data_IF_912798908617
#
_entry.id   IF_912798908617
#
_cell.length_a   1.000
_cell.length_b   1.000
_cell.length_c   1.000
_cell.angle_alpha   90.00
_cell.angle_beta   90.00
_cell.angle_gamma   90.00
#
_symmetry.space_group_name_H-M   'P 1'
#
loop_
_entity.id
_entity.type
_entity.pdbx_description
1 polymer ?
#
# COMPACT_ATOMS: atom_id res chain seq x y z
N UNK A 1 32.96 -12.52 -24.82
CA UNK A 1 31.32 -12.58 -25.08
C UNK A 1 30.38 -12.72 -23.92
N UNK A 2 30.52 -13.17 -22.84
CA UNK A 2 29.41 -13.02 -22.03
C UNK A 2 29.04 -11.37 -21.13
N UNK A 3 30.23 -10.37 -21.26
CA UNK A 3 29.93 -8.88 -21.32
C UNK A 3 28.81 -8.27 -22.20
N UNK A 4 28.58 -8.74 -23.19
CA UNK A 4 27.66 -8.07 -24.14
C UNK A 4 26.85 -8.43 -24.23
N UNK A 5 26.49 -10.00 -24.09
CA UNK A 5 25.09 -10.59 -23.62
C UNK A 5 23.98 -9.71 -22.64
N UNK A 6 24.95 -9.63 -21.66
CA UNK A 6 24.50 -9.00 -20.07
C UNK A 6 23.95 -7.65 -20.26
N UNK A 7 25.02 -6.80 -20.93
CA UNK A 7 24.75 -5.83 -21.57
C UNK A 7 23.38 -5.41 -22.30
N UNK A 8 23.07 -6.26 -23.55
CA UNK A 8 21.91 -6.35 -24.01
C UNK A 8 20.78 -6.92 -23.71
N UNK A 9 20.56 -7.41 -22.41
CA UNK A 9 19.64 -8.03 -21.40
C UNK A 9 19.30 -7.12 -20.68
N UNK A 10 20.52 -6.21 -20.08
CA UNK A 10 20.25 -5.07 -18.98
C UNK A 10 19.40 -4.13 -19.81
N UNK A 11 19.62 -3.44 -21.42
CA UNK A 11 19.07 -2.57 -22.17
C UNK A 11 17.62 -3.10 -22.48
N UNK A 12 17.46 -4.76 -22.51
CA UNK A 12 16.01 -4.77 -23.07
C UNK A 12 15.04 -4.52 -21.40
N UNK A 13 15.61 -5.18 -20.37
CA UNK A 13 15.09 -5.09 -19.13
C UNK A 13 14.84 -3.43 -19.09
N UNK A 14 15.34 -2.63 -19.28
CA UNK A 14 15.77 -1.43 -18.78
C UNK A 14 14.57 -0.26 -20.27
N UNK A 15 14.45 -1.11 -21.08
CA UNK A 15 13.19 -0.58 -22.34
C UNK A 15 11.57 -1.31 -21.65
N UNK A 16 11.75 -2.56 -21.25
CA UNK A 16 10.49 -2.72 -20.24
C UNK A 16 10.13 -2.40 -19.32
N UNK A 17 10.56 -2.07 -18.71
CA UNK A 17 10.62 -1.21 -17.72
C UNK A 17 9.72 0.15 -17.76
N UNK A 18 10.28 0.90 -18.91
CA UNK A 18 9.77 2.29 -19.56
C UNK A 18 8.84 1.68 -19.95
N UNK A 19 8.08 0.96 -20.21
CA UNK A 19 7.08 0.63 -21.26
C UNK A 19 5.92 0.38 -19.84
N UNK A 20 6.28 -0.73 -19.30
CA UNK A 20 5.40 -0.66 -17.55
C UNK A 20 5.02 0.44 -17.38
N UNK A 21 6.23 1.88 -16.77
CA UNK A 21 5.82 2.85 -16.11
C UNK A 21 4.71 3.95 -16.88
N UNK A 22 5.45 4.15 -18.22
CA UNK A 22 3.70 4.55 -19.06
C UNK A 22 2.76 3.97 -19.04
N UNK A 23 2.63 2.60 -19.27
CA UNK A 23 1.54 1.59 -19.45
C UNK A 23 0.66 2.40 -17.62
N UNK A 24 1.51 1.96 -16.52
CA UNK A 24 1.04 2.57 -15.54
C UNK A 24 0.52 4.02 -15.56
N UNK A 25 1.11 4.79 -15.95
CA UNK A 25 0.72 6.43 -15.85
C UNK A 25 -0.68 6.12 -16.57
N UNK A 26 -1.23 5.78 -17.87
CA UNK A 26 -2.70 5.67 -18.65
C UNK A 26 -3.55 5.05 -17.64
N UNK A 27 -3.34 3.83 -16.86
CA UNK A 27 -4.11 3.05 -15.44
C UNK A 27 -4.21 4.44 -14.90
N UNK A 28 -3.48 5.23 -13.95
CA UNK A 28 -3.51 5.62 -13.23
C UNK A 28 -4.27 7.12 -13.31
N UNK A 29 -4.27 7.68 -14.55
CA UNK A 29 -5.40 8.75 -14.76
C UNK A 29 -7.28 8.19 -14.83
N UNK A 30 -7.21 6.84 -15.78
CA UNK A 30 -8.36 6.19 -15.31
C UNK A 30 -9.05 6.04 -14.19
N UNK A 31 -8.84 5.66 -13.09
CA UNK A 31 -8.55 5.46 -12.10
C UNK A 31 -9.18 6.84 -11.27
N UNK A 32 -9.08 7.87 -11.83
CA UNK A 32 -9.62 9.09 -11.30
C UNK A 32 -10.93 9.21 -12.32
N UNK A 33 -11.45 8.63 -13.02
CA UNK A 33 -12.43 9.08 -14.21
C UNK A 33 -14.07 9.24 -13.09
N UNK A 34 -14.84 9.57 -13.92
CA UNK A 34 -16.24 9.93 -13.07
C UNK A 34 -17.03 8.76 -13.40
N UNK A 35 -16.91 7.84 -14.30
CA UNK A 35 -17.88 6.62 -14.42
C UNK A 35 -17.22 5.23 -13.42
N UNK A 36 -17.89 4.96 -12.96
CA UNK A 36 -17.49 3.65 -11.87
C UNK A 36 -16.93 2.95 -12.39
N UNK A 37 -17.59 1.91 -14.01
CA UNK A 37 -16.76 0.86 -14.24
C UNK A 37 -15.49 1.01 -15.31
N UNK A 38 -15.42 2.09 -15.52
CA UNK A 38 -14.02 2.54 -15.77
C UNK A 38 -12.99 2.64 -14.64
N UNK A 39 -13.31 3.71 -13.49
CA UNK A 39 -12.26 3.37 -12.05
C UNK A 39 -12.22 1.69 -11.97
N UNK A 40 -13.30 0.67 -11.61
CA UNK A 40 -13.14 -0.66 -11.76
C UNK A 40 -12.33 -1.62 -12.28
N UNK A 41 -12.26 -0.93 -13.52
CA UNK A 41 -11.49 -1.73 -14.26
C UNK A 41 -10.00 -1.16 -14.43
N UNK A 42 -10.02 0.38 -14.72
CA UNK A 42 -8.12 0.84 -14.06
C UNK A 42 -7.71 -0.07 -12.92
N UNK A 43 -9.04 -0.01 -11.97
CA UNK A 43 -7.94 -0.65 -10.62
C UNK A 43 -8.25 -2.04 -10.79
N UNK A 44 -8.30 -3.01 -11.30
CA UNK A 44 -8.35 -4.19 -11.43
C UNK A 44 -7.28 -4.29 -12.83
N UNK A 45 -6.94 -3.36 -13.25
CA UNK A 45 -5.92 -3.58 -14.80
C UNK A 45 -4.50 -2.92 -13.81
N UNK A 46 -4.22 -1.81 -12.69
CA UNK A 46 -3.19 -1.81 -11.81
C UNK A 46 -3.20 -3.32 -11.16
N UNK A 47 -3.85 -3.90 -10.31
CA UNK A 47 -3.88 -4.95 -9.46
C UNK A 47 -3.00 -5.91 -10.62
N UNK A 48 -3.51 -6.34 -11.30
CA UNK A 48 -2.69 -7.34 -12.46
C UNK A 48 -1.36 -6.95 -12.54
N UNK A 49 -0.82 -5.67 -12.84
CA UNK A 49 0.45 -4.74 -13.18
C UNK A 49 1.48 -5.17 -11.71
N UNK A 50 0.62 -5.02 -10.85
CA UNK A 50 1.61 -4.72 -9.73
C UNK A 50 1.75 -6.04 -9.12
N UNK A 51 1.30 -7.02 -9.73
CA UNK A 51 1.19 -8.62 -9.03
C UNK A 51 2.40 -9.59 -10.25
N UNK A 52 2.92 -8.54 -11.36
CA UNK A 52 3.89 -8.90 -12.14
C UNK A 52 5.42 -8.93 -11.77
N UNK A 53 6.18 -10.17 -11.56
CA UNK A 53 7.55 -10.15 -10.68
C UNK A 53 8.33 -9.00 -11.49
N UNK A 54 8.21 -9.32 -12.64
CA UNK A 54 9.35 -7.77 -13.54
C UNK A 54 8.75 -6.60 -12.85
N UNK A 55 7.67 -6.34 -12.73
CA UNK A 55 7.26 -4.79 -12.15
C UNK A 55 8.13 -4.10 -10.77
N UNK A 56 8.81 -3.10 -11.34
CA UNK A 56 9.61 -2.19 -10.50
C UNK A 56 9.71 -1.07 -10.43
N UNK A 57 8.36 -0.44 -9.26
CA UNK A 57 8.15 1.26 -9.76
C UNK A 57 9.62 2.34 -9.85
N UNK A 58 9.94 2.85 -10.34
CA UNK A 58 11.08 4.21 -9.90
C UNK A 58 10.42 4.81 -8.87
N UNK A 59 11.31 5.96 -7.76
CA UNK A 59 10.89 6.63 -7.41
C UNK A 59 9.26 7.76 -6.85
N UNK A 60 9.25 7.99 -8.35
CA UNK A 60 8.31 8.98 -9.04
C UNK A 60 7.03 8.50 -8.85
N UNK A 61 7.07 7.26 -9.79
CA UNK A 61 6.06 5.68 -9.69
C UNK A 61 5.49 5.62 -8.12
N UNK A 62 5.88 5.24 -7.28
CA UNK A 62 6.06 4.90 -5.49
C UNK A 62 5.12 6.29 -5.77
N UNK A 63 5.45 7.20 -5.27
CA UNK A 63 4.93 8.49 -4.74
C UNK A 63 3.82 8.48 -5.37
N UNK A 64 3.56 8.39 -6.74
CA UNK A 64 2.18 8.72 -7.67
C UNK A 64 1.62 7.32 -7.08
N UNK A 65 1.79 6.03 -7.47
CA UNK A 65 0.87 5.01 -6.91
C UNK A 65 0.04 4.85 -5.79
N UNK A 66 1.30 5.70 -4.80
CA UNK A 66 0.76 5.29 -3.11
C UNK A 66 -0.11 6.15 -3.11
N UNK A 67 -0.08 7.30 -3.43
CA UNK A 67 -1.26 8.43 -3.36
C UNK A 67 -2.29 8.50 -4.19
N UNK A 68 -2.42 7.91 -5.67
CA UNK A 68 -3.68 7.09 -6.01
C UNK A 68 -4.30 6.03 -5.45
N UNK A 69 -3.61 5.12 -5.27
CA UNK A 69 -4.22 4.11 -4.49
C UNK A 69 -4.76 4.39 -3.29
N UNK A 70 -4.23 4.98 -2.20
CA UNK A 70 -4.61 5.94 -0.98
C UNK A 70 -6.00 6.73 -1.52
N UNK A 71 -5.80 7.14 -2.06
CA UNK A 71 -7.31 7.77 -2.77
C UNK A 71 -8.07 7.30 -2.97
N UNK A 72 -8.01 5.84 -3.47
CA UNK A 72 -9.51 4.89 -4.38
C UNK A 72 -9.73 4.40 -3.24
N UNK A 73 -9.41 4.29 -1.89
CA UNK A 73 -9.58 3.58 -0.53
C UNK A 73 -10.66 4.79 -0.20
N UNK A 74 -11.37 5.69 -1.02
CA UNK A 74 -12.28 7.28 -0.41
C UNK A 74 -13.21 6.69 -1.85
N UNK A 75 -13.37 5.72 -2.24
CA UNK A 75 -14.55 5.82 -3.29
C UNK A 75 -15.72 5.22 -3.27
N UNK A 76 -16.29 6.51 -3.60
CA UNK A 76 -18.46 6.10 -3.19
C UNK A 76 -18.57 5.01 -3.48
N UNK A 77 -18.22 3.67 -4.50
CA UNK A 77 -18.19 2.54 -4.80
C UNK A 77 -17.51 1.66 -4.10
N UNK A 78 -18.04 0.52 -3.09
CA UNK A 78 -17.55 -0.01 -2.12
C UNK A 78 -16.67 -1.50 -3.11
N UNK A 79 -16.89 -1.69 -4.18
CA UNK A 79 -15.99 -2.85 -4.85
C UNK A 79 -15.21 -1.96 -5.54
N UNK A 80 -14.91 -1.10 -5.86
CA UNK A 80 -13.74 0.20 -6.34
C UNK A 80 -13.26 0.18 -5.29
N UNK A 81 -13.14 0.70 -4.22
CA UNK A 81 -12.61 0.42 -3.09
C UNK A 81 -11.88 -0.25 -2.46
N UNK A 82 -13.05 -1.44 -2.44
CA UNK A 82 -12.33 -3.00 -1.74
C UNK A 82 -11.12 -3.57 -2.77
N UNK A 83 -11.48 -2.95 -3.81
CA UNK A 83 -10.15 -3.68 -5.09
C UNK A 83 -8.96 -2.95 -4.82
N UNK A 84 -9.19 -1.87 -4.78
CA UNK A 84 -8.00 -0.36 -4.16
C UNK A 84 -7.37 -1.85 -3.28
N UNK A 85 -7.74 -2.01 -1.82
CA UNK A 85 -7.30 -2.53 -0.40
C UNK A 85 -6.57 -3.72 -1.16
N UNK A 86 -6.97 -4.59 -2.16
CA UNK A 86 -6.16 -5.71 -2.64
C UNK A 86 -4.88 -5.00 -3.39
N UNK A 87 -5.04 -3.89 -3.77
CA UNK A 87 -3.58 -3.11 -4.81
C UNK A 87 -2.54 -2.98 -3.49
N UNK A 88 -2.93 -2.86 -2.45
CA UNK A 88 -1.75 -2.99 -1.36
C UNK A 88 -1.12 -3.91 -0.94
N UNK A 89 -1.69 -4.88 -0.86
CA UNK A 89 -0.67 -6.34 -0.51
C UNK A 89 0.25 -6.19 -1.76
N UNK A 90 0.67 -6.35 -2.96
CA UNK A 90 1.08 -6.22 -3.59
C UNK A 90 2.25 -4.92 -4.06
N UNK A 91 1.58 -4.14 -3.66
CA UNK A 91 2.34 -2.82 -3.75
C UNK A 91 3.22 -2.63 -2.67
N UNK A 92 2.68 -2.75 -1.00
CA UNK A 92 3.86 -2.93 -0.16
C UNK A 92 5.03 -3.73 -0.45
N UNK A 93 4.96 -4.84 -1.13
CA UNK A 93 6.16 -5.78 -1.52
C UNK A 93 7.12 -4.85 -2.87
N UNK A 94 6.71 -4.00 -3.10
CA UNK A 94 7.21 -3.18 -4.54
C UNK A 94 7.41 -2.00 -4.40
N UNK A 95 7.55 -1.23 -3.06
CA UNK A 95 7.80 0.23 -3.35
C UNK A 95 8.99 0.47 -1.71
N UNK A 96 9.79 1.07 -1.78
CA UNK A 96 10.75 1.55 -0.72
C UNK A 96 10.20 1.33 0.82
N UNK A 97 11.07 1.23 1.91
CA UNK A 97 10.18 1.35 3.51
C UNK A 97 10.06 2.81 3.57
N UNK A 98 10.73 3.94 2.69
CA UNK A 98 9.75 5.21 3.28
C UNK A 98 8.55 5.24 3.06
N UNK A 99 8.66 4.63 1.68
CA UNK A 99 6.97 4.57 1.23
C UNK A 99 6.08 4.13 1.95
N UNK A 100 6.60 2.99 2.03
CA UNK A 100 5.27 2.13 3.63
C UNK A 100 5.28 2.80 4.30
N UNK A 101 6.01 3.54 5.36
CA UNK A 101 6.15 4.30 6.40
C UNK A 101 4.76 5.81 6.45
N UNK A 102 5.31 6.31 4.82
CA UNK A 102 4.47 7.26 4.58
C UNK A 102 2.92 7.24 4.39
N UNK A 103 2.51 6.12 3.82
CA UNK A 103 1.22 5.01 3.57
C UNK A 103 0.44 4.45 4.40
N UNK A 104 1.45 4.36 5.51
CA UNK A 104 0.36 3.95 6.98
C UNK A 104 0.14 5.28 7.80
N UNK A 105 1.30 6.14 7.95
CA UNK A 105 0.85 7.31 8.62
C UNK A 105 -0.60 7.91 7.85
N UNK A 106 -0.27 8.06 6.63
CA UNK A 106 -1.68 8.78 5.90
C UNK A 106 -3.05 7.99 5.93
N UNK A 107 -2.85 7.10 6.46
CA UNK A 107 -3.95 5.81 7.41
C UNK A 107 -4.39 5.94 8.37
N UNK A 108 -3.41 6.22 9.64
CA UNK A 108 -3.70 6.35 10.64
C UNK A 108 -4.40 8.02 11.21
N UNK A 109 -3.88 8.86 10.13
CA UNK A 109 -4.84 9.93 10.26
C UNK A 109 -5.94 10.28 9.51
N UNK A 110 -6.18 9.13 8.69
CA UNK A 110 -7.21 9.11 7.84
C UNK A 110 -8.45 8.09 9.14
N UNK A 111 -7.83 7.76 9.96
CA UNK A 111 -8.83 6.99 11.04
C UNK A 111 -8.97 7.68 12.27
N UNK A 112 -8.15 8.53 12.59
CA UNK A 112 -7.81 9.48 13.87
C UNK A 112 -9.02 10.41 13.24
N UNK A 113 -8.57 11.15 11.81
CA UNK A 113 -9.41 12.53 11.55
C UNK A 113 -10.26 12.63 10.39
N UNK A 114 -10.56 11.87 9.68
CA UNK A 114 -11.03 11.02 8.34
C UNK A 114 -12.70 10.88 8.86
N UNK A 115 -13.55 10.99 7.99
CA UNK A 115 -14.97 11.16 7.98
C UNK A 115 -15.35 9.14 8.24
N UNK A 116 -16.53 9.82 8.90
CA UNK A 116 -17.28 8.03 9.24
C UNK A 116 -17.04 7.00 8.53
N UNK A 117 -17.92 7.26 6.55
CA UNK A 117 -17.68 6.14 5.80
C UNK A 117 -16.65 5.69 6.03
N UNK A 118 -15.69 5.65 5.57
CA UNK A 118 -14.28 5.33 5.31
C UNK A 118 -13.23 4.83 6.30
N UNK A 119 -13.43 5.31 7.53
CA UNK A 119 -13.11 4.74 8.56
C UNK A 119 -12.81 3.00 8.47
N UNK A 120 -13.67 2.23 8.10
CA UNK A 120 -13.87 0.43 7.96
C UNK A 120 -12.80 0.51 7.19
N UNK A 121 -13.15 1.04 5.58
CA UNK A 121 -11.98 0.36 4.32
C UNK A 121 -10.63 0.84 4.99
N UNK A 122 -10.34 2.02 5.47
CA UNK A 122 -9.08 2.62 6.04
C UNK A 122 -8.40 1.66 6.50
N UNK A 123 -9.61 1.31 8.03
CA UNK A 123 -9.12 0.42 8.87
C UNK A 123 -8.09 -1.28 8.23
N UNK A 124 -9.01 -1.51 7.53
CA UNK A 124 -9.03 -3.12 6.69
C UNK A 124 -7.47 -2.79 5.61
N UNK A 125 -7.39 -1.34 4.92
CA UNK A 125 -6.19 -0.99 4.38
C UNK A 125 -4.84 -1.05 5.04
N UNK A 126 -5.05 -0.25 6.50
CA UNK A 126 -3.71 -0.71 7.57
C UNK A 126 -3.55 -1.81 7.93
N UNK A 127 -4.06 -2.61 8.07
CA UNK A 127 -4.02 -4.10 8.20
C UNK A 127 -3.22 -4.52 7.44
N UNK A 128 -4.21 -4.48 6.07
CA UNK A 128 -3.05 -5.39 5.08
C UNK A 128 -1.95 -4.96 4.80
N UNK A 129 -1.37 -3.61 5.15
CA UNK A 129 -0.20 -2.91 4.34
C UNK A 129 0.89 -3.74 6.04
N UNK A 130 0.85 -3.65 6.76
CA UNK A 130 1.02 -4.12 8.33
C UNK A 130 1.53 -5.30 7.96
N UNK A 131 0.49 -6.89 7.52
CA UNK A 131 0.11 -7.94 6.99
C UNK A 131 1.20 -8.38 6.52
N UNK A 132 1.23 -7.33 5.13
CA UNK A 132 2.17 -7.39 4.13
C UNK A 132 4.04 -6.80 4.03
N UNK A 133 4.03 -6.03 4.66
CA UNK A 133 5.59 -5.74 5.21
C UNK A 133 6.38 -7.10 4.91
N UNK A 134 7.83 -6.89 4.19
CA UNK A 134 8.01 -7.80 3.97
C UNK A 134 9.42 -7.79 4.76
N UNK A 135 10.07 -6.93 6.28
CA UNK A 135 11.42 -6.83 6.85
C UNK A 135 10.76 -6.74 7.96
N UNK A 136 11.12 -7.29 9.01
CA UNK A 136 11.58 -6.54 10.37
C UNK A 136 11.23 -5.24 10.99
N UNK A 137 12.76 -5.27 10.16
CA UNK A 137 13.18 -3.68 10.03
C UNK A 137 11.80 -2.64 9.14
N UNK A 138 11.23 -2.38 8.28
CA UNK A 138 10.41 -1.67 7.93
C UNK A 138 8.76 -2.18 8.82
N UNK A 139 8.94 -2.81 9.73
CA UNK A 139 7.36 -3.43 10.78
C UNK A 139 8.06 -2.28 11.78
N UNK A 140 9.56 -2.21 12.07
CA UNK A 140 9.55 -1.19 13.20
C UNK A 140 9.38 -0.20 13.51
N UNK A 141 8.99 0.14 11.74
CA UNK A 141 9.41 2.01 11.25
C UNK A 141 8.20 1.93 11.23
N UNK A 142 7.53 1.43 10.65
CA UNK A 142 6.26 1.31 10.72
C UNK A 142 5.52 1.46 11.87
N UNK A 143 5.85 0.66 13.48
CA UNK A 143 5.47 0.46 14.78
C UNK A 143 5.93 2.20 15.35
N UNK A 144 7.14 2.39 15.14
CA UNK A 144 7.72 3.79 15.39
C UNK A 144 6.66 4.61 15.10
N UNK A 145 6.41 4.92 13.45
CA UNK A 145 5.60 5.63 12.94
C UNK A 145 4.39 5.50 13.60
N UNK A 146 3.30 4.84 13.76
CA UNK A 146 2.24 5.26 14.17
C UNK A 146 1.57 4.45 15.37
N UNK A 147 2.61 4.12 16.02
CA UNK A 147 2.32 3.69 18.19
C UNK A 147 1.63 5.70 18.46
N UNK A 148 2.42 6.55 18.46
CA UNK A 148 1.63 7.61 19.01
C UNK A 148 0.63 7.84 18.43
N UNK A 149 0.28 7.89 17.19
CA UNK A 149 -1.08 7.52 16.56
C UNK A 149 -2.29 7.24 17.31
N UNK A 150 -1.90 6.28 17.41
CA UNK A 150 -2.95 4.88 17.57
C UNK A 150 -3.13 5.32 19.22
N UNK A 151 -2.19 5.68 20.16
CA UNK A 151 -2.23 5.85 21.46
C UNK A 151 -3.21 6.68 21.69
N UNK A 152 -2.86 8.25 20.80
CA UNK A 152 -4.25 8.86 20.99
C UNK A 152 -5.44 8.82 20.45
N UNK A 153 -5.71 7.75 20.05
CA UNK A 153 -7.26 7.44 19.01
C UNK A 153 -7.47 6.73 20.56
N UNK A 154 -6.47 5.87 21.33
CA UNK A 154 -7.21 5.31 22.36
C UNK A 154 -7.69 6.09 23.41
N UNK A 155 -7.18 6.84 23.76
CA UNK A 155 -6.95 7.97 24.87
C UNK A 155 -7.96 8.89 24.40
N UNK A 156 -8.69 9.39 23.33
CA UNK A 156 -9.54 10.33 23.30
C UNK A 156 -10.63 10.10 23.29
N UNK A 157 -11.60 10.90 23.43
CA UNK A 157 -13.25 10.78 23.65
C UNK A 157 -13.48 10.07 22.12
N UNK A 158 -14.33 8.75 22.82
CA UNK A 158 -15.58 8.35 21.84
C UNK A 158 -15.01 7.58 20.53
N UNK A 159 -15.17 6.22 20.50
CA UNK A 159 -15.11 5.45 19.15
C UNK A 159 -13.69 5.12 18.64
N UNK A 160 -12.58 3.99 19.83
CA UNK A 160 -11.82 3.81 18.90
C UNK A 160 -11.45 2.77 19.76
N UNK A 161 -12.30 2.12 20.80
CA UNK A 161 -12.31 0.53 21.41
C UNK A 161 -12.41 -0.58 20.61
N UNK A 162 -13.30 -0.34 19.87
CA UNK A 162 -13.57 -1.80 18.86
C UNK A 162 -12.59 -1.94 17.97
N UNK A 163 -12.12 -0.59 17.60
CA UNK A 163 -10.56 -1.34 16.44
C UNK A 163 -9.24 -1.84 17.06
N UNK A 164 -9.23 -1.25 18.38
CA UNK A 164 -7.81 -1.61 18.65
C UNK A 164 -7.55 -2.71 19.77
N UNK A 165 -9.18 -3.83 19.92
CA UNK A 165 -8.97 -4.84 20.65
C UNK A 165 -8.37 -6.02 19.41
N UNK A 166 -9.08 -5.60 18.11
CA UNK A 166 -7.82 -6.51 17.37
C UNK A 166 -6.94 -6.36 17.05
N UNK A 167 -6.28 -5.12 17.06
CA UNK A 167 -5.31 -4.49 16.90
C UNK A 167 -4.12 -5.17 17.92
N UNK A 168 -4.43 -5.66 18.79
CA UNK A 168 -3.82 -5.80 20.41
C UNK A 168 -3.29 -7.57 19.50
N UNK A 169 -3.98 -8.63 19.04
CA UNK A 169 -3.46 -9.93 18.19
C UNK A 169 -2.44 -9.00 17.13
N UNK A 170 -2.55 -8.00 16.52
CA UNK A 170 -1.46 -7.72 15.33
C UNK A 170 0.21 -6.87 16.14
N UNK A 171 0.22 -6.16 16.98
CA UNK A 171 1.07 -6.32 17.95
C UNK A 171 1.94 -7.24 18.31
N UNK A 172 1.47 -8.35 18.72
CA UNK A 172 1.02 -10.08 18.81
C UNK A 172 2.06 -10.44 17.47
N UNK A 173 1.97 -10.03 16.18
CA UNK A 173 1.94 -10.54 15.22
C UNK A 173 3.32 -10.39 14.78
N UNK A 174 3.37 -9.32 15.01
CA UNK A 174 4.47 -8.32 14.85
C UNK A 174 5.72 -8.91 15.47
N UNK A 175 5.52 -8.17 16.74
CA UNK A 175 6.33 -9.10 17.60
C UNK A 175 6.46 -10.40 17.66
N UNK A 176 5.76 -11.37 17.16
CA UNK A 176 5.90 -12.59 16.61
C UNK A 176 6.97 -12.77 15.81
N UNK A 177 6.63 -12.09 14.34
CA UNK A 177 7.50 -11.79 13.70
C UNK A 177 9.29 -11.66 13.61
N UNK A 178 9.38 -10.53 14.79
CA UNK A 178 10.37 -10.27 15.26
C UNK A 178 11.40 -10.90 16.27
N UNK A 179 10.64 -12.01 16.74
CA UNK A 179 11.17 -13.04 17.44
C UNK A 179 11.39 -14.29 16.63
N UNK A 180 11.23 -14.55 15.50
CA UNK A 180 11.40 -15.53 14.08
C UNK A 180 12.41 -15.31 13.89
N UNK A 181 12.78 -13.95 13.49
CA UNK A 181 14.29 -13.54 13.22
C UNK A 181 15.58 -13.34 13.89
N UNK A 182 15.53 -13.59 15.32
CA UNK A 182 16.39 -13.89 16.43
C UNK A 182 16.76 -15.08 17.01
N UNK A 183 16.40 -16.32 15.92
CA UNK A 183 16.49 -17.67 16.53
C UNK A 183 17.20 -18.01 15.00
#
# INVERSE_FOLDING_TARGET
MGSVTLFLQAIEQSTLQEMANLTMTGILEKMTGKDKDYRYMATSDLLNELNKEGFRPDADLEVKLSNIVLQQLDDAAGDVSGLAVKCLAPLVKKVREQQVVEMTAKLCDKLLDGKDQHRDIASIALKTIISEVPSSSVAQSVLVSISPQLIKGITGPVSFRTFILNSYEYIGVLRLRQARVEN
#
